data_IF_143621038312
#
_entry.id   IF_143621038312
#
_cell.length_a   1.000
_cell.length_b   1.000
_cell.length_c   1.000
_cell.angle_alpha   90.00
_cell.angle_beta   90.00
_cell.angle_gamma   90.00
#
_symmetry.space_group_name_H-M   'P 1'
#
loop_
_entity.id
_entity.type
_entity.pdbx_description
1 polymer ?
#
# COMPACT_ATOMS: atom_id res chain seq x y z
N UNK A 1 -53.86 -14.06 -32.28
CA UNK A 1 -53.43 -12.77 -31.45
C UNK A 1 -52.97 -12.84 -30.14
N UNK A 2 -54.27 -13.52 -29.14
CA UNK A 2 -53.94 -13.36 -27.85
C UNK A 2 -52.38 -13.76 -27.43
N UNK A 3 -52.13 -15.20 -27.72
CA UNK A 3 -50.91 -15.82 -27.83
C UNK A 3 -49.58 -14.97 -28.44
N UNK A 4 -49.90 -14.09 -28.77
CA UNK A 4 -48.26 -13.68 -29.44
C UNK A 4 -48.49 -11.99 -28.18
N UNK A 5 -49.32 -11.47 -27.92
CA UNK A 5 -49.26 -10.52 -27.22
C UNK A 5 -48.91 -11.25 -25.67
N UNK A 6 -49.02 -12.08 -25.15
CA UNK A 6 -48.37 -13.01 -23.48
C UNK A 6 -46.95 -13.38 -24.19
N UNK A 7 -46.59 -13.37 -25.48
CA UNK A 7 -44.88 -13.27 -25.66
C UNK A 7 -44.18 -12.54 -26.00
N UNK A 8 -45.39 -11.18 -26.24
CA UNK A 8 -44.15 -10.00 -26.04
C UNK A 8 -43.98 -9.11 -24.62
N UNK A 9 -44.94 -9.71 -23.56
CA UNK A 9 -45.17 -9.17 -22.56
C UNK A 9 -44.17 -10.06 -21.69
N UNK A 10 -43.63 -11.38 -21.75
CA UNK A 10 -42.88 -12.20 -21.36
C UNK A 10 -41.64 -11.48 -22.05
N UNK A 11 -41.22 -11.40 -23.04
CA UNK A 11 -40.47 -11.08 -23.88
C UNK A 11 -39.70 -9.41 -22.80
N UNK A 12 -41.09 -8.39 -22.76
CA UNK A 12 -40.41 -6.93 -22.25
C UNK A 12 -40.29 -7.22 -20.54
N UNK A 13 -40.76 -8.39 -19.88
CA UNK A 13 -40.69 -8.65 -18.44
C UNK A 13 -38.94 -8.94 -18.23
N UNK A 14 -38.48 -9.99 -18.92
CA UNK A 14 -37.00 -10.47 -18.92
C UNK A 14 -35.94 -9.24 -19.19
N UNK A 15 -36.28 -8.28 -20.42
CA UNK A 15 -35.78 -7.06 -20.69
C UNK A 15 -35.54 -6.25 -19.69
N UNK A 16 -36.78 -6.05 -18.23
CA UNK A 16 -36.93 -5.34 -17.71
C UNK A 16 -36.23 -5.98 -16.24
N UNK A 17 -35.99 -7.29 -16.45
CA UNK A 17 -35.22 -8.00 -15.21
C UNK A 17 -34.28 -7.74 -15.42
N UNK A 18 -33.41 -8.05 -16.99
CA UNK A 18 -31.72 -7.88 -16.88
C UNK A 18 -31.61 -6.40 -16.45
N UNK A 19 -32.38 -5.81 -16.98
CA UNK A 19 -32.03 -3.89 -16.53
C UNK A 19 -31.80 -3.89 -15.13
N UNK A 20 -33.01 -4.13 -14.24
CA UNK A 20 -32.64 -4.31 -12.59
C UNK A 20 -31.64 -4.92 -12.52
N UNK A 21 -31.37 -6.18 -13.11
CA UNK A 21 -30.24 -7.03 -12.43
C UNK A 21 -28.67 -5.85 -12.23
N UNK A 22 -28.62 -5.42 -13.82
CA UNK A 22 -27.54 -3.89 -13.60
C UNK A 22 -27.74 -3.00 -12.75
N UNK A 23 -29.14 -2.35 -12.26
CA UNK A 23 -28.98 -1.54 -11.22
C UNK A 23 -28.54 -2.12 -10.07
N UNK A 24 -29.00 -3.12 -9.99
CA UNK A 24 -29.01 -3.70 -8.42
C UNK A 24 -28.22 -4.39 -7.98
N UNK A 25 -27.33 -4.90 -8.64
CA UNK A 25 -25.95 -5.96 -8.47
C UNK A 25 -24.98 -4.79 -7.57
N UNK A 26 -24.82 -3.56 -7.31
CA UNK A 26 -24.03 -2.58 -6.21
C UNK A 26 -24.24 -2.93 -5.20
N UNK A 27 -24.15 -3.66 -4.63
CA UNK A 27 -24.40 -3.49 -2.79
C UNK A 27 -22.95 -2.52 -2.61
N UNK A 28 -23.80 -1.65 -2.46
CA UNK A 28 -22.74 0.09 -2.00
C UNK A 28 -23.11 -0.25 -0.44
N UNK A 29 -22.08 -1.20 0.84
CA UNK A 29 -21.84 -1.16 1.69
C UNK A 29 -20.19 -0.01 1.53
N UNK A 30 -20.40 1.38 1.00
CA UNK A 30 -19.56 2.08 1.15
C UNK A 30 -19.97 3.20 2.10
N UNK A 31 -19.42 3.56 2.65
CA UNK A 31 -19.76 4.65 3.82
C UNK A 31 -19.50 5.92 2.91
N UNK A 32 -21.08 6.87 3.07
CA UNK A 32 -21.03 7.77 2.29
C UNK A 32 -19.87 9.25 2.97
N UNK A 33 -19.32 9.30 2.91
CA UNK A 33 -18.19 10.38 3.44
C UNK A 33 -19.38 12.04 2.72
N UNK A 34 -19.87 12.52 3.19
CA UNK A 34 -20.22 13.89 2.43
C UNK A 34 -19.08 14.90 2.65
N UNK A 35 -18.89 14.90 1.27
CA UNK A 35 -17.73 15.54 0.62
C UNK A 35 -18.19 17.19 0.76
N UNK A 36 -17.75 17.68 1.13
CA UNK A 36 -18.25 19.60 1.70
C UNK A 36 -17.64 19.55 0.68
N UNK A 37 -18.29 20.18 -0.50
CA UNK A 37 -17.44 20.52 -1.13
C UNK A 37 -17.21 22.25 -1.08
N UNK A 38 -16.72 22.68 -0.11
CA UNK A 38 -16.23 23.61 0.39
C UNK A 38 -14.63 23.48 -0.74
N UNK A 39 -14.33 24.00 -2.02
CA UNK A 39 -13.02 24.47 -2.42
C UNK A 39 -12.49 25.28 -2.16
N UNK A 40 -11.72 25.29 -0.88
CA UNK A 40 -10.89 26.33 -0.41
C UNK A 40 -9.86 26.30 -1.37
N UNK A 41 -9.62 27.07 -2.02
CA UNK A 41 -8.57 27.81 -3.27
C UNK A 41 -7.91 28.78 -1.95
N UNK A 42 -6.96 27.68 -1.62
CA UNK A 42 -5.68 28.64 -0.85
C UNK A 42 -4.90 29.17 -1.63
N UNK A 43 -4.29 30.29 -1.66
CA UNK A 43 -3.73 31.27 -2.69
C UNK A 43 -2.02 30.49 -2.64
N UNK A 44 -1.56 30.62 -3.54
CA UNK A 44 -0.35 30.54 -4.12
C UNK A 44 0.72 31.24 -3.14
N UNK A 45 1.29 30.82 -2.51
CA UNK A 45 2.11 30.93 -1.40
C UNK A 45 2.20 30.47 0.12
N UNK A 46 3.29 29.44 0.16
CA UNK A 46 4.33 29.17 0.74
C UNK A 46 3.86 27.83 2.40
N UNK A 47 2.86 27.25 2.15
CA UNK A 47 2.49 26.08 2.70
C UNK A 47 1.86 24.91 1.76
N UNK A 48 2.41 24.35 1.20
CA UNK A 48 1.92 22.60 0.12
C UNK A 48 1.79 22.27 1.49
N UNK A 49 0.85 21.68 1.92
CA UNK A 49 0.25 20.58 2.86
C UNK A 49 0.81 19.47 2.67
N UNK A 50 1.40 18.94 3.75
CA UNK A 50 2.14 17.57 3.33
C UNK A 50 0.85 16.05 3.29
N UNK A 51 1.38 15.35 2.55
CA UNK A 51 0.59 14.12 2.39
C UNK A 51 0.93 13.11 3.31
N UNK A 52 0.03 12.47 4.02
CA UNK A 52 0.41 11.57 5.35
C UNK A 52 1.06 9.99 3.79
N UNK A 53 1.93 9.38 4.10
CA UNK A 53 2.76 8.79 3.62
C UNK A 53 1.75 7.53 3.64
N UNK A 54 1.20 6.96 4.93
CA UNK A 54 0.44 5.84 4.71
C UNK A 54 -0.80 5.64 4.36
N UNK A 55 -1.35 7.05 4.34
CA UNK A 55 -2.76 7.29 3.60
C UNK A 55 -2.90 7.97 2.44
N UNK A 56 -1.69 8.25 1.62
CA UNK A 56 -1.97 8.85 0.53
C UNK A 56 -2.41 7.90 -0.36
N UNK A 57 -2.97 8.63 -1.64
CA UNK A 57 -3.75 7.90 -2.64
C UNK A 57 -3.08 8.21 -4.05
N UNK A 58 -2.59 6.99 -5.10
CA UNK A 58 -1.90 7.52 -5.73
C UNK A 58 -2.47 8.52 -6.77
N UNK A 59 -3.56 9.06 -6.94
CA UNK A 59 -3.92 10.52 -8.09
C UNK A 59 -3.41 11.35 -7.07
N UNK A 60 -3.21 11.35 -5.67
CA UNK A 60 -2.76 12.40 -4.78
C UNK A 60 -1.20 12.81 -5.22
N UNK A 61 -0.56 11.34 -5.19
CA UNK A 61 0.77 11.63 -5.37
C UNK A 61 1.22 12.29 -7.01
N UNK A 62 0.35 11.73 -7.67
CA UNK A 62 0.74 12.52 -8.88
C UNK A 62 -0.24 13.75 -9.07
N UNK A 63 -0.92 14.36 -8.66
CA UNK A 63 -1.50 16.21 -8.66
C UNK A 63 -0.24 17.05 -8.00
N UNK A 64 0.62 16.33 -6.75
CA UNK A 64 1.81 17.19 -6.50
C UNK A 64 2.95 17.31 -7.40
N UNK A 65 2.93 16.59 -8.46
CA UNK A 65 3.80 16.70 -9.09
C UNK A 65 5.26 15.24 -9.53
N UNK A 66 4.70 14.17 -8.20
CA UNK A 66 5.68 12.49 -8.33
C UNK A 66 4.81 11.89 -9.84
N UNK A 67 6.10 11.56 -10.34
CA UNK A 67 5.82 10.55 -11.55
C UNK A 67 5.22 9.61 -11.13
N UNK A 68 4.25 8.64 -12.19
CA UNK A 68 3.60 7.76 -11.53
C UNK A 68 4.56 6.67 -11.26
N UNK A 69 5.85 6.49 -11.74
CA UNK A 69 6.94 5.21 -11.64
C UNK A 69 7.13 5.73 -9.80
N UNK A 70 7.40 6.73 -9.75
CA UNK A 70 7.51 7.02 -8.37
C UNK A 70 6.43 6.84 -7.63
N UNK A 71 5.21 7.00 -7.98
CA UNK A 71 4.11 6.42 -7.44
C UNK A 71 3.95 5.52 -6.96
N UNK A 72 3.47 4.56 -8.21
CA UNK A 72 3.30 3.34 -7.72
C UNK A 72 5.06 2.47 -7.09
N UNK A 73 6.05 2.71 -7.09
CA UNK A 73 6.58 2.40 -5.92
C UNK A 73 6.55 2.60 -4.84
N UNK A 74 6.31 3.50 -4.40
CA UNK A 74 6.13 4.28 -2.47
C UNK A 74 4.64 2.91 -2.67
N UNK A 75 3.89 3.11 -3.32
CA UNK A 75 2.24 2.37 -2.78
C UNK A 75 2.82 0.90 -2.79
N UNK A 76 3.56 0.27 -4.06
CA UNK A 76 4.37 -1.48 -3.65
C UNK A 76 5.14 -1.14 -2.50
N UNK A 77 5.60 -0.40 -2.37
CA UNK A 77 6.62 -0.52 -0.72
C UNK A 77 5.86 -0.50 0.18
N UNK A 78 4.33 0.47 0.40
CA UNK A 78 3.51 0.62 1.65
C UNK A 78 3.07 -0.53 1.31
N UNK A 79 2.15 -1.15 0.42
CA UNK A 79 1.93 -2.58 0.75
C UNK A 79 2.56 -3.67 1.03
N UNK A 80 3.85 -3.35 0.58
CA UNK A 80 5.04 -4.77 0.86
C UNK A 80 5.02 -4.35 2.36
N UNK A 81 5.30 -3.13 3.13
CA UNK A 81 6.12 -3.18 4.78
C UNK A 81 4.82 -2.99 5.17
N UNK A 82 3.36 -2.87 4.96
CA UNK A 82 3.07 -2.47 5.70
C UNK A 82 3.00 -0.55 6.08
N UNK A 83 2.96 -0.47 7.11
CA UNK A 83 2.90 1.13 8.42
C UNK A 83 3.98 1.29 8.00
N UNK A 84 4.70 2.62 7.31
CA UNK A 84 6.07 3.17 6.97
C UNK A 84 6.27 4.22 8.16
N UNK A 85 7.37 3.61 9.03
CA UNK A 85 7.79 4.79 10.28
C UNK A 85 8.06 6.40 10.18
N UNK A 86 8.98 6.41 8.82
CA UNK A 86 9.32 7.41 8.41
C UNK A 86 10.07 7.43 7.14
N UNK A 87 9.73 8.12 6.25
CA UNK A 87 10.06 9.12 4.91
C UNK A 87 11.30 8.37 4.85
N UNK A 88 12.46 8.82 5.26
CA UNK A 88 13.59 8.06 5.02
C UNK A 88 13.46 6.52 4.80
N UNK A 89 13.23 5.71 5.32
CA UNK A 89 12.54 4.17 4.95
C UNK A 89 12.51 4.27 3.39
N UNK A 90 11.75 5.34 2.47
CA UNK A 90 11.84 4.99 1.38
C UNK A 90 13.36 5.28 0.37
N UNK A 91 14.31 5.29 0.87
CA UNK A 91 16.05 4.87 0.19
C UNK A 91 16.01 3.13 0.53
N UNK A 92 14.68 2.28 0.70
CA UNK A 92 14.90 1.07 0.99
C UNK A 92 14.34 0.77 -0.50
N UNK A 93 13.89 1.61 -1.38
CA UNK A 93 12.90 0.98 -2.24
C UNK A 93 13.95 1.31 -3.64
N UNK A 94 14.44 -0.05 -4.36
CA UNK A 94 15.39 0.05 -5.88
C UNK A 94 15.19 1.10 -6.72
N UNK A 95 16.45 2.06 -6.79
CA UNK A 95 16.15 3.40 -7.53
C UNK A 95 16.04 4.47 -6.74
N UNK A 96 15.72 4.76 -5.74
CA UNK A 96 15.32 6.25 -4.63
C UNK A 96 16.71 5.87 -3.77
N UNK A 97 17.77 7.02 -4.03
CA UNK A 97 19.03 7.46 -3.52
C UNK A 97 18.47 8.46 -2.19
N UNK A 98 19.94 8.86 -1.27
CA UNK A 98 19.52 9.90 -0.31
C UNK A 98 19.11 11.08 -0.73
N UNK A 99 19.70 11.40 -2.25
CA UNK A 99 19.08 12.86 -2.70
C UNK A 99 17.94 12.97 -2.72
N UNK A 100 17.16 11.69 -3.22
CA UNK A 100 15.86 11.78 -3.46
C UNK A 100 14.55 11.92 -1.90
N UNK A 101 15.24 11.55 -1.17
CA UNK A 101 14.73 11.63 0.08
C UNK A 101 14.08 13.10 0.64
N UNK A 102 15.33 14.22 0.52
CA UNK A 102 15.01 15.37 0.70
C UNK A 102 13.68 15.89 0.00
N UNK A 103 13.50 15.67 -1.64
CA UNK A 103 12.61 15.84 -1.94
C UNK A 103 11.23 15.18 -1.41
N UNK A 104 11.02 13.68 -0.95
CA UNK A 104 10.18 13.58 -0.42
C UNK A 104 9.89 14.17 0.95
N UNK A 105 10.48 14.40 1.92
CA UNK A 105 10.27 15.12 3.13
C UNK A 105 9.43 16.45 3.04
N UNK A 106 10.00 17.20 1.63
CA UNK A 106 9.09 18.48 1.41
C UNK A 106 8.10 17.94 1.04
N UNK A 107 7.25 16.87 1.01
CA UNK A 107 5.95 15.86 0.17
C UNK A 107 5.14 15.22 1.49
N UNK A 108 6.16 14.59 1.71
CA UNK A 108 5.55 13.70 2.89
C UNK A 108 5.83 13.54 4.33
N UNK A 109 4.88 13.39 4.68
CA UNK A 109 4.70 13.31 6.21
C UNK A 109 4.20 11.82 6.87
N UNK A 110 5.37 11.39 7.82
CA UNK A 110 4.12 10.26 8.90
C UNK A 110 3.33 10.62 10.02
N UNK A 111 2.49 10.57 10.19
CA UNK A 111 1.07 10.97 11.18
C UNK A 111 1.63 10.61 12.53
N UNK A 112 1.74 10.47 13.84
CA UNK A 112 1.90 9.85 14.89
C UNK A 112 0.61 8.98 15.03
N UNK A 113 0.13 7.71 14.83
CA UNK A 113 -0.77 7.18 15.40
C UNK A 113 -0.33 5.66 16.38
N UNK A 114 -1.50 5.08 17.18
CA UNK A 114 -0.69 3.71 17.98
C UNK A 114 -1.45 2.84 16.82
N UNK A 115 -2.21 3.29 15.90
CA UNK A 115 -2.51 1.98 14.88
C UNK A 115 -1.26 1.63 14.32
N UNK A 116 -0.43 1.17 14.17
CA UNK A 116 0.62 0.78 13.36
C UNK A 116 0.19 -1.00 12.72
N UNK A 117 0.34 -0.86 11.55
CA UNK A 117 0.13 -2.38 11.18
C UNK A 117 1.05 -2.65 10.38
N UNK A 118 1.97 -3.94 10.49
CA UNK A 118 2.88 -4.20 9.61
C UNK A 118 2.56 -5.51 8.64
N UNK A 119 3.13 -5.59 7.81
CA UNK A 119 2.79 -7.09 7.06
C UNK A 119 3.93 -7.54 7.16
N UNK A 120 3.68 -9.23 7.39
CA UNK A 120 4.27 -10.04 8.35
C UNK A 120 4.77 -11.41 7.16
N UNK A 121 5.64 -11.48 6.44
CA UNK A 121 6.69 -12.15 5.75
C UNK A 121 7.17 -13.50 6.55
N UNK A 122 7.01 -14.72 5.76
CA UNK A 122 8.26 -15.68 6.12
C UNK A 122 9.46 -15.71 6.00
N UNK A 123 10.30 -15.80 6.39
CA UNK A 123 11.56 -15.03 6.26
C UNK A 123 12.21 -15.96 5.38
N UNK A 124 12.10 -17.61 5.15
CA UNK A 124 12.45 -17.96 4.50
C UNK A 124 11.93 -18.19 2.92
N UNK A 125 11.29 -17.54 2.79
CA UNK A 125 10.29 -17.37 1.33
C UNK A 125 11.03 -16.00 0.84
N UNK A 126 11.41 -14.82 1.52
CA UNK A 126 12.50 -13.67 1.12
C UNK A 126 13.25 -13.72 0.39
N UNK A 127 12.96 -12.69 -0.62
CA UNK A 127 14.24 -12.41 -2.02
C UNK A 127 15.58 -11.36 -0.90
N UNK A 128 16.63 -10.99 -1.74
CA UNK A 128 17.46 -10.39 -0.94
C UNK A 128 16.84 -8.82 -0.96
N UNK A 129 16.47 -8.71 -2.20
CA UNK A 129 15.78 -7.13 -2.11
C UNK A 129 14.56 -6.56 -1.42
N UNK A 130 13.60 -7.56 -1.16
CA UNK A 130 12.88 -7.92 -0.30
C UNK A 130 12.79 -7.36 1.37
N UNK A 131 14.22 -8.60 1.52
CA UNK A 131 15.05 -8.25 3.14
C UNK A 131 15.40 -7.00 3.23
N UNK A 132 15.88 -6.59 2.17
CA UNK A 132 16.34 -5.37 2.33
C UNK A 132 15.47 -4.04 2.51
N UNK A 133 14.52 -4.09 1.54
CA UNK A 133 12.94 -3.35 1.50
C UNK A 133 12.34 -3.42 3.33
N UNK A 134 12.07 -4.53 3.79
CA UNK A 134 11.97 -4.62 5.07
C UNK A 134 13.32 -3.89 6.26
N UNK A 135 14.03 -3.66 6.11
CA UNK A 135 15.06 -2.63 6.15
C UNK A 135 16.16 -3.17 7.40
N UNK A 136 16.15 -5.10 6.75
CA UNK A 136 17.80 -5.22 7.12
C UNK A 136 18.77 -5.11 6.66
N UNK A 137 20.17 -4.80 7.32
CA UNK A 137 21.15 -4.02 6.60
C UNK A 137 21.62 -5.48 5.77
N UNK A 138 22.93 -4.89 5.04
CA UNK A 138 23.80 -5.77 4.47
C UNK A 138 24.39 -7.10 4.72
N UNK A 139 24.22 -6.70 5.77
CA UNK A 139 25.24 -7.93 7.11
C UNK A 139 23.93 -9.03 7.23
N UNK A 140 23.41 -8.35 8.05
CA UNK A 140 21.79 -9.08 8.06
C UNK A 140 21.65 -10.03 7.10
N UNK A 141 21.20 -9.89 5.68
CA UNK A 141 20.74 -9.85 5.07
C UNK A 141 21.77 -11.43 4.39
N UNK A 142 22.86 -10.94 4.13
CA UNK A 142 23.81 -12.07 3.88
C UNK A 142 23.86 -12.94 4.94
N UNK A 143 23.86 -12.57 6.11
CA UNK A 143 23.88 -14.05 7.44
C UNK A 143 22.25 -14.07 7.27
N UNK A 144 21.32 -13.94 6.81
CA UNK A 144 20.48 -14.61 7.02
C UNK A 144 19.80 -15.53 5.89
N UNK A 145 20.71 -15.56 4.57
CA UNK A 145 20.45 -16.10 3.44
C UNK A 145 21.92 -17.24 3.61
N UNK A 146 23.27 -16.92 4.63
CA UNK A 146 24.25 -18.14 4.96
C UNK A 146 22.84 -19.18 5.57
N UNK A 147 22.35 -18.88 6.77
CA UNK A 147 21.66 -19.87 7.45
C UNK A 147 20.53 -20.48 6.50
N UNK A 148 19.79 -19.65 5.47
CA UNK A 148 18.89 -20.40 4.76
C UNK A 148 19.31 -21.59 3.74
N UNK A 149 20.45 -21.01 3.02
CA UNK A 149 21.50 -22.41 2.41
C UNK A 149 21.62 -23.40 2.86
N UNK A 150 21.61 -23.76 4.53
CA UNK A 150 21.91 -24.93 5.27
C UNK A 150 20.65 -25.54 6.13
N UNK A 151 19.49 -24.56 6.25
CA UNK A 151 18.53 -25.17 7.18
C UNK A 151 17.45 -23.86 7.10
N UNK A 152 16.05 -23.84 6.94
CA UNK A 152 14.87 -23.36 7.59
C UNK A 152 15.31 -22.68 9.02
N UNK A 153 14.93 -20.99 8.85
CA UNK A 153 15.43 -20.77 10.52
C UNK A 153 13.19 -20.55 10.36
N UNK A 154 13.63 -21.17 11.82
CA UNK A 154 12.15 -21.38 12.67
C UNK A 154 11.71 -20.83 13.74
N UNK A 155 12.70 -20.02 14.38
CA UNK A 155 12.62 -19.04 15.43
C UNK A 155 14.02 -17.83 15.31
N UNK A 156 12.92 -16.77 16.06
CA UNK A 156 13.73 -15.78 16.41
C UNK A 156 14.98 -15.91 16.96
N UNK A 157 15.01 -16.77 17.85
CA UNK A 157 16.12 -17.24 18.65
C UNK A 157 17.45 -17.31 17.77
N UNK A 158 17.22 -18.09 17.12
CA UNK A 158 18.33 -18.04 15.56
C UNK A 158 19.11 -16.81 14.89
N UNK A 159 18.38 -15.41 14.91
CA UNK A 159 18.51 -14.58 14.59
C UNK A 159 18.73 -13.63 15.59
N UNK A 160 19.09 -14.36 17.08
CA UNK A 160 18.67 -12.66 17.50
C UNK A 160 20.55 -12.49 18.18
N UNK A 161 20.55 -11.15 18.19
CA UNK A 161 22.20 -10.40 18.14
C UNK A 161 23.06 -10.69 16.77
N UNK A 162 22.19 -11.36 15.84
CA UNK A 162 22.81 -11.14 14.30
C UNK A 162 22.37 -10.07 13.76
N UNK A 163 20.85 -10.01 13.80
CA UNK A 163 20.29 -9.00 12.82
C UNK A 163 19.26 -8.04 13.81
N UNK A 164 18.52 -7.10 13.15
CA UNK A 164 17.92 -6.84 13.78
C UNK A 164 16.66 -6.61 14.46
N UNK A 165 16.78 -6.73 15.32
CA UNK A 165 14.98 -7.43 16.06
C UNK A 165 14.22 -6.60 15.59
N UNK A 166 14.58 -5.31 15.86
CA UNK A 166 13.05 -4.62 15.68
C UNK A 166 12.22 -5.21 14.29
N UNK A 167 13.16 -5.29 13.34
CA UNK A 167 12.90 -5.54 11.71
C UNK A 167 12.11 -7.06 11.83
N UNK A 168 12.72 -7.98 12.59
CA UNK A 168 11.84 -9.65 12.64
C UNK A 168 10.75 -9.27 13.45
N UNK A 169 10.26 -8.55 14.68
CA UNK A 169 9.21 -8.26 15.69
C UNK A 169 8.28 -7.38 14.70
N UNK A 170 8.62 -6.67 13.85
CA UNK A 170 7.75 -5.63 13.05
C UNK A 170 7.10 -6.93 11.90
N UNK A 171 8.11 -7.43 10.97
CA UNK A 171 7.85 -7.99 9.46
C UNK A 171 7.85 -8.78 9.66
N UNK A 172 8.65 -10.27 10.38
CA UNK A 172 8.65 -11.18 10.40
C UNK A 172 7.51 -12.46 10.98
N UNK A 173 7.61 -13.30 10.58
CA UNK A 173 7.18 -14.38 10.87
C UNK A 173 7.76 -16.17 10.20
N UNK A 174 7.63 -16.99 11.52
CA UNK A 174 8.75 -18.52 11.10
C UNK A 174 7.96 -19.71 10.27
#
# INVERSE_FOLDING_TARGET
MRKLKYILVILSMLFIFNFIKTFFTKEDNVPRVEINEELVFQNDNENKEKLDINNVMIDEILKIGLSSKEAYKIIEYRDFVGYIDTVDNLVRIKGINRNNIDKYKKIFLVEDTEEKEYVKHNINELSEDELFMLGFSKDNVRYILEIRNNKEIRSDLELKGKVNMNVVNKHIKF
#
